data_IF_926680522333
#
_entry.id   IF_926680522333
#
_cell.length_a   1.000
_cell.length_b   1.000
_cell.length_c   1.000
_cell.angle_alpha   90.00
_cell.angle_beta   90.00
_cell.angle_gamma   90.00
#
_symmetry.space_group_name_H-M   'P 1'
#
loop_
_entity.id
_entity.type
_entity.pdbx_description
1 polymer ?
#
# COMPACT_ATOMS: atom_id res chain seq x y z
N UNK A 1 22.94 -6.11 -1.84
CA UNK A 1 22.95 -7.54 -1.87
C UNK A 1 20.87 -7.08 -2.62
N UNK A 2 20.84 -7.63 -3.93
CA UNK A 2 19.97 -7.07 -4.49
C UNK A 2 19.04 -8.49 -4.18
N UNK A 3 17.99 -8.87 -3.56
CA UNK A 3 17.06 -9.66 -3.37
C UNK A 3 16.61 -9.58 -4.19
N UNK A 4 16.46 -11.39 -4.93
CA UNK A 4 15.69 -11.52 -5.88
C UNK A 4 14.78 -12.50 -5.22
N UNK A 5 13.72 -11.42 -5.79
CA UNK A 5 12.24 -11.52 -5.22
C UNK A 5 11.76 -12.46 -6.78
N UNK A 6 10.99 -13.26 -6.37
CA UNK A 6 10.25 -14.64 -6.98
C UNK A 6 9.14 -14.16 -8.01
N UNK A 7 8.95 -14.69 -9.14
CA UNK A 7 7.93 -14.48 -10.34
C UNK A 7 6.80 -14.88 -9.80
N UNK A 8 5.87 -13.92 -9.78
CA UNK A 8 4.06 -13.97 -9.05
C UNK A 8 3.57 -14.63 -10.38
N UNK A 9 2.99 -15.84 -9.42
CA UNK A 9 1.94 -16.62 -10.35
C UNK A 9 0.67 -16.45 -10.57
N UNK A 10 0.20 -15.49 -9.30
CA UNK A 10 -1.02 -15.03 -9.06
C UNK A 10 -1.14 -13.46 -9.07
N UNK A 11 -2.42 -13.12 -9.26
CA UNK A 11 -2.90 -11.78 -8.97
C UNK A 11 -3.21 -11.66 -7.59
N UNK A 12 -2.06 -10.34 -7.12
CA UNK A 12 -2.12 -10.14 -5.50
C UNK A 12 -1.17 -10.80 -4.59
N UNK A 13 -0.81 -11.85 -5.48
CA UNK A 13 0.44 -13.03 -4.64
C UNK A 13 1.28 -11.90 -3.89
N UNK A 14 1.91 -11.35 -5.11
CA UNK A 14 2.91 -10.12 -4.14
C UNK A 14 2.62 -8.98 -4.93
N UNK A 15 2.83 -7.77 -3.67
CA UNK A 15 2.48 -6.72 -4.07
C UNK A 15 3.56 -5.34 -3.43
N UNK A 16 3.43 -4.42 -4.29
CA UNK A 16 4.51 -3.47 -3.91
C UNK A 16 3.52 -2.40 -3.64
N UNK A 17 3.95 -1.49 -2.26
CA UNK A 17 3.79 -0.74 -1.49
C UNK A 17 4.48 0.42 -1.37
N UNK A 18 3.65 1.34 -1.29
CA UNK A 18 4.90 2.96 -0.88
C UNK A 18 3.44 3.66 -0.87
N UNK A 19 3.67 5.04 -0.10
CA UNK A 19 3.44 6.11 -0.12
C UNK A 19 3.39 7.55 -0.88
N UNK A 20 2.74 7.44 -1.32
CA UNK A 20 2.59 9.32 -1.99
C UNK A 20 2.03 9.95 -0.98
N UNK A 21 3.01 11.32 -0.87
CA UNK A 21 2.55 12.27 0.10
C UNK A 21 3.18 13.74 -0.60
N UNK A 22 2.58 14.42 0.56
CA UNK A 22 2.58 16.23 0.44
C UNK A 22 1.74 16.16 -1.11
N UNK A 23 0.42 15.98 -1.71
CA UNK A 23 -0.21 15.96 -2.21
C UNK A 23 -0.92 17.10 -1.78
N UNK A 24 -1.74 18.17 -2.69
CA UNK A 24 -2.96 19.14 -2.30
C UNK A 24 -3.29 18.53 -1.74
N UNK A 25 -4.58 18.89 -1.11
CA UNK A 25 -5.90 18.58 -0.29
C UNK A 25 -6.71 18.46 -0.91
N UNK A 26 -7.34 17.06 -1.32
CA UNK A 26 -8.20 17.24 -2.19
C UNK A 26 -9.63 15.84 -1.86
N UNK A 27 -10.65 16.65 -2.23
CA UNK A 27 -12.07 15.80 -1.64
C UNK A 27 -12.62 16.25 -0.81
N UNK A 28 -13.92 15.64 -0.17
CA UNK A 28 -14.40 16.09 1.08
C UNK A 28 -13.96 15.68 2.45
N UNK A 29 -13.20 15.29 2.33
CA UNK A 29 -11.94 14.58 3.59
C UNK A 29 -11.13 15.10 3.03
N UNK A 30 -10.68 16.22 1.86
CA UNK A 30 -8.62 16.66 2.31
C UNK A 30 -7.88 15.57 2.54
N UNK A 31 -7.90 14.80 1.71
CA UNK A 31 -6.81 13.78 1.92
C UNK A 31 -5.63 14.54 1.38
N UNK A 32 -4.48 14.29 1.89
CA UNK A 32 -3.53 14.95 1.21
C UNK A 32 -2.01 13.90 0.89
N UNK A 33 -2.60 12.65 1.12
CA UNK A 33 -1.55 11.30 0.90
C UNK A 33 -2.25 10.26 -0.08
N UNK A 34 -1.50 9.33 -0.41
CA UNK A 34 -2.07 8.23 -0.80
C UNK A 34 -1.08 6.92 -0.55
N UNK A 35 -1.90 5.87 -0.12
CA UNK A 35 -0.95 4.41 -0.32
C UNK A 35 -1.22 4.03 -1.47
N UNK A 36 -0.36 3.38 -2.52
CA UNK A 36 -0.25 2.70 -3.92
C UNK A 36 -0.15 1.31 -3.44
N UNK A 37 -0.65 0.36 -3.54
CA UNK A 37 -0.69 -0.95 -4.05
C UNK A 37 -0.57 -1.35 -4.89
N UNK A 38 0.64 -1.76 -5.87
CA UNK A 38 0.74 -2.90 -6.73
C UNK A 38 1.13 -4.21 -6.91
N UNK A 39 -0.16 -4.64 -7.51
CA UNK A 39 -0.08 -6.37 -8.02
C UNK A 39 0.76 -6.89 -8.63
N UNK A 40 2.13 -7.38 -8.47
CA UNK A 40 3.73 -7.31 -9.08
C UNK A 40 2.85 -8.50 -10.48
N UNK A 41 2.21 -9.44 -10.28
CA UNK A 41 1.48 -10.62 -11.85
C UNK A 41 0.94 -9.84 -13.08
N UNK A 42 0.32 -8.62 -12.49
CA UNK A 42 -0.60 -7.58 -13.76
C UNK A 42 -0.04 -5.96 -13.55
N UNK A 43 0.62 -5.94 -12.97
CA UNK A 43 1.11 -3.93 -12.85
C UNK A 43 -0.07 -3.15 -12.36
N UNK A 44 -1.26 -3.75 -11.73
CA UNK A 44 -2.23 -3.03 -11.71
C UNK A 44 -2.30 -2.55 -10.32
N UNK A 45 -2.36 -1.10 -10.21
CA UNK A 45 -2.50 -0.43 -9.03
C UNK A 45 -3.99 0.02 -8.72
N UNK A 46 -3.65 0.11 -7.15
CA UNK A 46 -4.87 0.55 -6.41
C UNK A 46 -4.15 1.92 -5.41
N UNK A 47 -5.15 2.46 -5.47
CA UNK A 47 -4.51 3.85 -4.39
C UNK A 47 -5.46 3.91 -3.33
N UNK A 48 -5.17 4.45 -2.05
CA UNK A 48 -6.11 4.56 -1.10
C UNK A 48 -5.96 5.73 -0.44
N UNK A 49 -6.55 6.16 -0.23
CA UNK A 49 -6.55 7.67 0.06
C UNK A 49 -6.28 7.91 1.70
N UNK A 50 -4.91 8.71 1.66
CA UNK A 50 -4.62 8.64 3.23
C UNK A 50 -4.66 10.31 3.76
N UNK A 51 -4.15 10.66 5.17
CA UNK A 51 -3.43 11.70 5.67
C UNK A 51 -2.18 11.47 5.69
N UNK A 52 -1.17 12.11 5.34
CA UNK A 52 0.26 12.12 5.66
C UNK A 52 0.32 11.90 7.46
N UNK A 53 0.05 12.43 7.91
CA UNK A 53 -0.50 12.48 9.93
C UNK A 53 -1.10 10.90 10.07
N UNK A 54 -1.62 10.33 9.44
CA UNK A 54 -2.42 8.93 9.67
C UNK A 54 -1.26 8.31 10.25
N UNK A 55 -1.77 7.67 11.68
CA UNK A 55 -1.13 6.44 12.52
C UNK A 55 -0.81 5.27 11.87
N UNK A 56 0.13 4.55 12.09
CA UNK A 56 0.16 2.71 11.54
C UNK A 56 -1.48 2.00 11.94
N UNK A 57 -1.79 2.03 12.92
CA UNK A 57 -2.80 1.52 13.00
C UNK A 57 -4.32 2.57 12.13
N UNK A 58 -4.65 3.47 11.79
CA UNK A 58 -5.31 3.78 10.62
C UNK A 58 -4.72 2.94 9.60
N UNK A 59 -3.72 2.87 9.28
CA UNK A 59 -3.35 2.77 7.99
C UNK A 59 -3.43 0.75 7.85
N UNK A 60 -3.35 0.12 9.19
CA UNK A 60 -3.61 -1.67 8.99
C UNK A 60 -5.43 -1.45 8.83
N UNK A 61 -6.32 -0.88 9.60
CA UNK A 61 -7.67 -0.65 9.27
C UNK A 61 -8.15 -0.17 7.90
N UNK A 62 -7.15 0.26 7.21
CA UNK A 62 -7.78 0.77 5.71
C UNK A 62 -7.33 -0.29 4.75
N UNK A 63 -6.01 -0.60 4.82
CA UNK A 63 -5.37 -1.72 3.88
C UNK A 63 -6.15 -3.11 4.52
N UNK A 64 -6.99 -3.52 5.70
CA UNK A 64 -7.73 -4.36 5.81
C UNK A 64 -9.23 -4.31 4.99
N UNK A 65 -9.53 -2.73 5.65
CA UNK A 65 -11.29 -3.04 5.09
C UNK A 65 -11.51 -2.42 3.33
N UNK A 66 -10.49 -1.84 2.45
CA UNK A 66 -10.47 -1.41 1.43
C UNK A 66 -9.45 -1.79 0.94
N UNK A 67 -8.44 -2.35 1.09
CA UNK A 67 -7.45 -2.70 0.38
C UNK A 67 -7.84 -4.44 0.11
N UNK A 68 -7.52 -5.49 0.99
CA UNK A 68 -7.82 -6.73 1.13
C UNK A 68 -9.43 -7.50 0.46
N UNK A 69 -10.06 -6.46 0.79
CA UNK A 69 -11.79 -6.81 0.30
C UNK A 69 -11.71 -6.56 -1.09
N UNK A 70 -10.99 -5.97 -1.77
CA UNK A 70 -10.69 -5.61 -2.87
C UNK A 70 -9.66 -7.23 -3.85
N UNK A 71 -8.50 -7.11 -3.22
CA UNK A 71 -7.60 -7.61 -3.88
C UNK A 71 -7.07 -9.52 -3.42
N UNK A 72 -7.99 -9.63 -2.24
CA UNK A 72 -7.93 -10.90 -1.46
C UNK A 72 -6.46 -10.47 -0.60
N UNK A 73 -5.74 -11.66 0.01
CA UNK A 73 -5.02 -11.74 0.88
C UNK A 73 -3.67 -11.51 0.16
N UNK A 74 -2.79 -10.45 0.55
CA UNK A 74 -0.96 -10.74 0.24
C UNK A 74 -0.17 -11.56 0.73
N UNK A 75 0.22 -12.73 0.20
CA UNK A 75 1.33 -13.53 0.33
C UNK A 75 2.69 -13.07 1.12
N UNK A 76 2.56 -11.85 0.06
CA UNK A 76 4.30 -10.74 0.60
C UNK A 76 3.87 -9.81 0.30
N UNK A 77 4.10 -8.32 0.66
CA UNK A 77 4.34 -7.52 0.52
C UNK A 77 5.84 -6.92 0.80
N UNK A 78 5.93 -6.07 -0.82
CA UNK A 78 7.62 -5.27 -0.95
C UNK A 78 7.29 -3.60 -0.74
N UNK A 79 7.79 -3.18 0.02
CA UNK A 79 8.18 -1.77 0.47
C UNK A 79 9.35 -1.16 0.51
N UNK A 80 9.09 0.13 0.46
CA UNK A 80 10.51 0.95 1.62
C UNK A 80 10.65 0.62 2.81
N UNK A 81 11.65 1.40 3.16
CA UNK A 81 12.04 0.92 4.75
C UNK A 81 11.70 2.71 5.16
N UNK A 82 10.57 3.10 4.88
CA UNK A 82 9.93 3.86 5.73
C UNK A 82 9.26 3.51 7.38
N UNK A 83 9.59 4.32 8.00
CA UNK A 83 9.19 3.92 9.42
C UNK A 83 7.96 3.22 9.41
N UNK A 84 7.17 4.14 9.15
CA UNK A 84 5.43 3.46 9.01
C UNK A 84 5.27 1.84 8.46
N UNK A 85 5.94 1.53 8.08
CA UNK A 85 6.17 0.03 7.21
C UNK A 85 7.23 -0.86 8.83
N UNK A 86 8.19 -0.41 9.69
CA UNK A 86 8.97 -0.79 10.37
C UNK A 86 8.83 -0.56 11.81
N UNK A 87 7.30 0.12 12.35
CA UNK A 87 6.82 0.07 13.36
C UNK A 87 6.71 -0.75 14.24
N UNK A 88 7.29 -1.14 15.44
CA UNK A 88 6.58 -2.55 16.09
C UNK A 88 5.51 -2.64 16.52
#
# INVERSE_FOLDING_TARGET
MITQIQESKYTWEIAHMDWVTELPPGGDRSYNACLVLVGRYRKTPMFLPFHKDSKAMDTDIMILNEGISHTGLFQTIISNIDPKFTSE
#
